data_IF_799037102960
#
_entry.id   IF_799037102960
#
_cell.length_a   1.000
_cell.length_b   1.000
_cell.length_c   1.000
_cell.angle_alpha   90.00
_cell.angle_beta   90.00
_cell.angle_gamma   90.00
#
_symmetry.space_group_name_H-M   'P 1'
#
loop_
_entity.id
_entity.type
_entity.pdbx_description
1 polymer ?
#
# COMPACT_ATOMS: atom_id res chain seq x y z
N UNK A 1 4.95 -63.88 -30.19
CA UNK A 1 4.19 -62.29 -29.71
C UNK A 1 4.07 -62.53 -28.20
N UNK A 2 5.45 -62.33 -27.68
CA UNK A 2 5.69 -61.65 -26.66
C UNK A 2 6.21 -60.31 -25.99
N UNK A 3 6.98 -59.96 -27.31
CA UNK A 3 7.32 -58.18 -27.33
C UNK A 3 6.22 -57.07 -27.34
N UNK A 4 5.14 -57.33 -27.41
CA UNK A 4 4.12 -56.44 -26.87
C UNK A 4 3.16 -56.07 -25.63
N UNK A 5 3.17 -56.81 -24.80
CA UNK A 5 3.05 -56.77 -23.56
C UNK A 5 4.05 -55.87 -22.93
N UNK A 6 5.10 -56.25 -22.67
CA UNK A 6 6.61 -54.88 -22.26
C UNK A 6 6.71 -53.98 -22.13
N UNK A 7 6.34 -53.22 -23.99
CA UNK A 7 6.05 -52.43 -24.33
C UNK A 7 5.10 -51.44 -24.02
N UNK A 8 3.50 -51.87 -23.35
CA UNK A 8 2.82 -51.23 -22.79
C UNK A 8 2.93 -51.49 -21.37
N UNK A 9 3.61 -51.81 -20.45
CA UNK A 9 3.94 -51.78 -19.35
C UNK A 9 4.88 -50.53 -19.26
N UNK A 10 5.88 -50.62 -19.64
CA UNK A 10 6.92 -49.50 -19.65
C UNK A 10 6.18 -47.96 -19.74
N UNK A 11 5.19 -47.84 -20.69
CA UNK A 11 4.39 -46.75 -21.24
C UNK A 11 3.84 -46.43 -19.69
N UNK A 12 3.08 -47.90 -19.39
CA UNK A 12 2.27 -47.43 -17.84
C UNK A 12 3.35 -47.13 -17.13
N UNK A 13 4.21 -47.12 -17.03
CA UNK A 13 5.17 -47.00 -15.99
C UNK A 13 5.73 -45.34 -16.19
N UNK A 14 5.54 -45.08 -17.42
CA UNK A 14 6.35 -43.74 -17.74
C UNK A 14 5.56 -42.63 -17.69
N UNK A 15 3.93 -42.97 -17.85
CA UNK A 15 2.93 -42.12 -17.85
C UNK A 15 1.97 -42.06 -16.39
N UNK A 16 2.72 -43.04 -15.07
CA UNK A 16 2.47 -42.65 -13.65
C UNK A 16 3.78 -42.25 -12.97
N UNK A 17 4.37 -41.87 -13.58
CA UNK A 17 5.81 -41.29 -13.23
C UNK A 17 5.67 -39.33 -13.37
N UNK A 18 4.86 -39.20 -14.42
CA UNK A 18 4.84 -37.59 -14.53
C UNK A 18 3.70 -37.21 -13.77
N UNK A 19 2.61 -38.37 -12.78
CA UNK A 19 2.00 -36.95 -11.56
C UNK A 19 3.36 -36.83 -10.23
N UNK A 20 3.97 -36.14 -10.79
CA UNK A 20 5.13 -35.20 -9.63
C UNK A 20 3.61 -34.64 -9.04
N UNK A 21 2.72 -35.10 -8.24
CA UNK A 21 1.92 -34.33 -7.25
C UNK A 21 2.60 -32.73 -7.47
N UNK A 22 2.63 -31.89 -8.11
CA UNK A 22 2.70 -30.33 -8.13
C UNK A 22 2.19 -30.23 -6.22
N UNK A 23 3.32 -30.23 -5.30
CA UNK A 23 2.86 -30.10 -4.09
C UNK A 23 2.16 -28.70 -4.03
N UNK A 24 1.25 -28.15 -3.90
CA UNK A 24 0.16 -27.27 -3.54
C UNK A 24 0.52 -26.77 -1.92
N UNK A 25 1.50 -25.26 -2.73
CA UNK A 25 1.76 -24.36 -1.72
C UNK A 25 0.32 -24.29 -0.95
N UNK A 26 0.21 -24.31 0.46
CA UNK A 26 -0.82 -24.11 1.71
C UNK A 26 -0.53 -22.20 1.35
N UNK A 27 -1.98 -21.42 1.68
CA UNK A 27 -1.78 -20.24 1.84
C UNK A 27 -0.76 -19.74 2.91
N UNK A 28 -0.90 -20.17 3.91
CA UNK A 28 0.02 -20.21 4.82
C UNK A 28 1.73 -20.22 4.59
N UNK A 29 2.04 -20.91 4.08
CA UNK A 29 3.14 -21.58 3.80
C UNK A 29 4.06 -20.36 2.58
N UNK A 30 2.96 -19.75 1.37
CA UNK A 30 3.38 -18.55 0.94
C UNK A 30 3.25 -17.36 1.82
N UNK A 31 2.78 -17.01 2.38
CA UNK A 31 2.81 -15.97 3.84
C UNK A 31 4.09 -16.20 4.31
N UNK A 32 5.03 -16.79 4.79
CA UNK A 32 5.98 -17.50 5.64
C UNK A 32 6.78 -17.15 4.23
N UNK A 33 6.72 -17.95 3.67
CA UNK A 33 7.82 -17.52 2.17
C UNK A 33 8.38 -15.85 1.69
N UNK A 34 7.15 -15.43 1.50
CA UNK A 34 7.21 -13.97 1.01
C UNK A 34 7.76 -13.19 2.60
N UNK A 35 7.46 -13.27 3.82
CA UNK A 35 7.67 -12.71 4.83
C UNK A 35 9.73 -12.70 4.83
N UNK A 36 9.95 -13.57 4.58
CA UNK A 36 11.19 -14.41 4.50
C UNK A 36 12.02 -13.78 3.21
N UNK A 37 11.33 -13.84 1.86
CA UNK A 37 12.20 -13.40 1.51
C UNK A 37 12.13 -11.69 1.57
N UNK A 38 11.04 -10.83 1.96
CA UNK A 38 10.83 -9.39 1.69
C UNK A 38 11.98 -9.13 2.85
N UNK A 39 12.61 -9.67 4.12
CA UNK A 39 13.60 -9.69 5.16
C UNK A 39 14.78 -9.79 4.39
N UNK A 40 14.78 -9.96 3.24
CA UNK A 40 16.56 -10.73 2.55
C UNK A 40 16.44 -9.76 1.56
N UNK A 41 15.53 -8.43 1.42
CA UNK A 41 15.46 -7.88 0.10
C UNK A 41 17.02 -6.76 0.22
N UNK A 42 17.05 -6.54 -0.69
CA UNK A 42 18.26 -5.49 -0.76
C UNK A 42 17.83 -4.03 -2.06
N UNK A 43 17.26 -3.98 -2.64
CA UNK A 43 17.02 -3.04 -3.73
C UNK A 43 15.86 -3.52 -4.64
N UNK A 44 14.58 -2.62 -4.93
CA UNK A 44 13.79 -2.50 -5.22
C UNK A 44 13.57 -1.13 -6.03
N UNK A 45 12.41 -1.23 -6.88
CA UNK A 45 11.60 -0.27 -7.58
C UNK A 45 10.13 -0.52 -7.40
N UNK A 46 9.27 0.52 -7.01
CA UNK A 46 7.68 0.50 -6.87
C UNK A 46 7.15 1.58 -7.88
N UNK A 47 5.95 1.87 -7.99
CA UNK A 47 4.94 2.52 -8.88
C UNK A 47 3.55 1.65 -8.01
N UNK A 48 2.94 2.88 -7.06
CA UNK A 48 1.51 3.24 -6.55
C UNK A 48 0.48 3.66 -7.30
N UNK A 49 -0.72 3.50 -7.13
CA UNK A 49 -1.86 4.67 -7.96
C UNK A 49 -2.75 4.70 -6.90
N UNK A 50 -3.45 5.11 -6.43
CA UNK A 50 -4.67 5.57 -5.34
C UNK A 50 -5.55 6.25 -6.08
N UNK A 51 -6.96 6.17 -5.96
CA UNK A 51 -7.96 6.40 -5.72
C UNK A 51 -9.06 6.31 -4.79
N UNK A 52 -8.89 7.96 -4.33
CA UNK A 52 -10.08 8.27 -3.25
C UNK A 52 -11.04 8.86 -3.46
N UNK A 53 -12.08 8.50 -3.46
CA UNK A 53 -13.59 8.92 -3.40
C UNK A 53 -14.30 9.36 -1.99
N UNK A 54 -14.62 10.90 -1.96
CA UNK A 54 -15.26 11.57 -0.62
C UNK A 54 -16.44 11.70 -1.30
N UNK A 55 -17.76 11.19 -0.52
CA UNK A 55 -19.18 11.79 -0.87
C UNK A 55 -19.61 12.20 0.75
N UNK A 56 -19.63 13.28 0.82
CA UNK A 56 -20.43 13.81 2.24
C UNK A 56 -21.54 14.12 1.79
N UNK A 57 -22.41 13.88 2.82
CA UNK A 57 -24.30 14.28 2.87
C UNK A 57 -24.71 14.72 4.06
N UNK A 58 -25.25 15.47 4.16
CA UNK A 58 -26.45 16.23 5.08
C UNK A 58 -27.70 16.63 4.84
N UNK A 59 -28.53 17.06 5.54
CA UNK A 59 -29.88 17.19 5.53
C UNK A 59 -30.02 18.77 3.75
N UNK A 60 -29.01 19.04 4.18
CA UNK A 60 -28.92 20.29 3.34
C UNK A 60 -27.80 20.65 2.03
N UNK A 61 -26.59 19.45 2.36
CA UNK A 61 -26.06 19.35 1.08
C UNK A 61 -24.80 18.35 0.92
N UNK A 62 -24.94 18.38 -0.23
CA UNK A 62 -23.75 16.89 -0.99
C UNK A 62 -22.71 17.86 -1.39
N UNK A 63 -21.65 17.41 -0.48
CA UNK A 63 -20.23 17.21 -1.29
C UNK A 63 -19.54 16.04 -1.33
N UNK A 64 -18.43 16.45 -2.52
CA UNK A 64 -18.30 15.22 -3.48
C UNK A 64 -16.77 15.87 -3.58
N UNK A 65 -15.85 14.88 -3.32
CA UNK A 65 -14.13 15.13 -3.34
C UNK A 65 -13.46 13.88 -4.19
N UNK A 66 -12.87 13.59 -4.74
CA UNK A 66 -12.46 13.10 -5.85
C UNK A 66 -10.18 13.27 -5.84
N UNK A 67 -9.93 12.42 -5.72
CA UNK A 67 -7.85 12.63 -5.47
C UNK A 67 -7.73 11.17 -6.18
N UNK A 68 -6.57 11.62 -7.15
CA UNK A 68 -6.11 10.57 -7.57
C UNK A 68 -4.66 10.38 -7.21
N UNK A 69 -3.67 9.70 -6.79
CA UNK A 69 -2.52 9.78 -6.74
C UNK A 69 -1.40 9.28 -7.25
N UNK A 70 -0.57 9.29 -7.91
CA UNK A 70 0.33 8.54 -8.42
C UNK A 70 2.08 8.44 -8.15
N UNK A 71 2.61 7.88 -7.45
CA UNK A 71 3.80 7.49 -6.52
C UNK A 71 4.48 6.61 -7.29
N UNK A 72 5.72 6.92 -7.63
CA UNK A 72 6.64 5.99 -8.00
C UNK A 72 8.31 6.37 -6.87
N UNK A 73 8.75 4.71 -6.69
CA UNK A 73 9.87 4.73 -5.86
C UNK A 73 11.22 3.94 -6.09
N UNK A 74 12.00 4.22 -5.51
CA UNK A 74 13.46 3.22 -5.48
C UNK A 74 13.75 3.24 -3.93
N UNK A 75 14.40 2.11 -3.82
CA UNK A 75 14.62 1.76 -2.16
C UNK A 75 15.91 1.11 -2.33
N UNK A 76 17.02 1.38 -1.77
CA UNK A 76 18.35 0.79 -1.98
C UNK A 76 18.57 0.61 -0.45
N UNK A 77 18.34 -0.82 0.02
CA UNK A 77 18.54 -0.67 1.52
C UNK A 77 20.17 -0.94 2.25
N UNK A 78 20.74 -1.64 1.03
CA UNK A 78 22.32 -1.50 1.06
C UNK A 78 23.17 -0.46 1.39
N UNK A 79 22.88 0.26 0.15
CA UNK A 79 23.38 1.87 0.57
C UNK A 79 22.81 2.71 1.29
N UNK A 80 21.30 2.58 1.98
CA UNK A 80 20.46 3.56 2.52
C UNK A 80 20.13 4.61 2.42
N UNK A 81 20.00 3.95 1.21
CA UNK A 81 19.40 5.58 0.04
C UNK A 81 18.20 5.02 -0.27
N UNK A 82 17.04 5.97 -0.72
CA UNK A 82 15.94 6.04 -1.13
C UNK A 82 15.09 7.48 -1.95
N UNK A 83 14.47 6.99 -3.03
CA UNK A 83 14.11 8.33 -3.55
C UNK A 83 12.28 8.14 -4.27
N UNK A 84 11.66 8.67 -3.74
CA UNK A 84 10.03 8.77 -4.22
C UNK A 84 9.72 10.51 -5.06
N UNK A 85 8.77 10.18 -5.90
CA UNK A 85 7.98 11.17 -6.33
C UNK A 85 6.61 10.57 -6.92
N UNK A 86 5.58 11.92 -6.08
CA UNK A 86 4.29 11.49 -6.05
C UNK A 86 3.65 12.84 -6.15
N UNK A 87 2.67 12.33 -7.15
CA UNK A 87 1.47 13.75 -8.11
C UNK A 87 0.37 13.02 -7.19
N UNK A 88 -0.17 14.40 -6.83
CA UNK A 88 -1.43 14.38 -6.15
C UNK A 88 -2.62 15.22 -7.10
N UNK A 89 -3.90 14.60 -7.98
CA UNK A 89 -4.51 15.58 -8.65
C UNK A 89 -5.89 15.62 -7.79
N UNK A 90 -6.28 16.77 -7.64
CA UNK A 90 -7.76 17.08 -7.14
C UNK A 90 -8.51 17.63 -8.48
N UNK A 91 -9.22 16.31 -8.66
CA UNK A 91 -10.47 16.90 -9.94
C UNK A 91 -11.61 17.94 -9.93
N UNK A 92 -11.60 18.63 -8.66
CA UNK A 92 -12.68 19.92 -8.25
C UNK A 92 -11.93 20.78 -8.40
N UNK A 93 -10.75 20.83 -7.96
CA UNK A 93 -10.03 21.86 -8.21
C UNK A 93 -8.78 22.11 -9.13
N UNK A 94 -8.59 20.84 -9.99
CA UNK A 94 -7.59 21.14 -10.71
C UNK A 94 -6.55 21.31 -10.09
N UNK A 95 -5.84 21.10 -8.95
CA UNK A 95 -4.81 21.44 -8.24
C UNK A 95 -3.75 19.99 -8.56
N UNK A 96 -2.68 20.26 -9.01
CA UNK A 96 -1.88 19.26 -9.03
C UNK A 96 -0.96 19.76 -8.65
N UNK A 97 -0.50 18.63 -7.44
CA UNK A 97 0.73 19.42 -5.89
C UNK A 97 1.58 17.84 -6.41
N UNK A 98 3.00 18.20 -6.64
CA UNK A 98 3.85 17.10 -6.94
C UNK A 98 5.28 17.45 -6.05
N UNK A 99 5.54 16.32 -5.39
CA UNK A 99 6.17 16.23 -4.55
C UNK A 99 7.51 15.13 -4.93
N UNK A 100 8.26 15.59 -4.41
CA UNK A 100 9.69 14.42 -4.34
C UNK A 100 10.67 14.79 -3.08
N UNK A 101 11.20 13.12 -2.96
CA UNK A 101 11.67 13.16 -2.17
C UNK A 101 13.09 12.32 -2.10
N UNK A 102 14.52 12.18 -1.32
CA UNK A 102 15.62 11.66 -1.10
C UNK A 102 15.73 10.87 0.05
N UNK A 103 16.32 9.87 0.91
CA UNK A 103 16.77 9.78 1.48
C UNK A 103 18.31 9.57 1.30
N UNK A 104 19.42 9.94 1.62
CA UNK A 104 20.46 9.81 1.71
C UNK A 104 21.34 9.73 2.78
N UNK A 105 22.19 8.84 2.61
CA UNK A 105 22.82 8.96 4.43
C UNK A 105 21.92 8.60 6.27
N UNK A 106 22.47 10.27 6.41
CA UNK A 106 21.48 10.59 7.57
C UNK A 106 20.83 12.13 7.41
N UNK A 107 20.49 11.96 6.15
CA UNK A 107 19.58 13.05 5.86
C UNK A 107 18.29 12.72 5.13
N UNK A 108 17.22 13.62 4.82
CA UNK A 108 16.00 13.25 4.41
C UNK A 108 16.12 14.76 3.43
N UNK A 109 15.66 14.68 2.44
CA UNK A 109 15.54 16.10 1.21
C UNK A 109 14.23 15.93 0.42
N UNK A 110 13.41 16.65 0.98
CA UNK A 110 12.18 17.25 0.41
C UNK A 110 11.93 18.32 -0.80
N UNK A 111 11.26 18.08 -1.87
CA UNK A 111 11.28 19.30 -2.76
C UNK A 111 9.42 19.12 -2.68
N UNK A 112 9.07 20.65 -3.03
CA UNK A 112 7.55 21.23 -3.27
C UNK A 112 7.99 22.27 -3.85
N UNK A 113 7.31 22.52 -4.97
CA UNK A 113 7.18 23.35 -6.00
C UNK A 113 9.03 23.31 -6.74
N UNK A 114 9.22 24.21 -6.52
CA UNK A 114 11.45 24.96 -6.73
C UNK A 114 12.21 24.87 -5.20
N UNK A 115 11.58 24.40 -4.20
CA UNK A 115 11.60 24.88 -3.01
C UNK A 115 12.34 23.20 -2.15
N UNK A 116 13.83 23.56 -2.00
CA UNK A 116 14.28 22.32 -1.21
C UNK A 116 14.30 22.04 0.14
N UNK A 117 14.06 21.42 1.33
CA UNK A 117 14.22 21.50 2.75
C UNK A 117 15.51 19.89 3.34
N UNK A 118 15.84 20.25 3.43
CA UNK A 118 16.90 19.11 3.98
C UNK A 118 16.42 18.98 5.84
N UNK A 119 16.24 17.92 6.20
CA UNK A 119 15.77 17.33 7.52
C UNK A 119 17.28 16.40 8.31
N UNK A 120 17.65 16.80 9.12
CA UNK A 120 18.59 15.92 9.67
C UNK A 120 17.93 14.38 10.67
N UNK A 121 18.27 12.78 9.89
CA UNK A 121 17.79 11.93 10.52
C UNK A 121 18.69 11.40 11.60
N UNK A 122 18.17 11.64 12.66
CA UNK A 122 18.73 10.96 13.95
C UNK A 122 18.79 9.00 14.04
N UNK A 123 18.06 8.53 13.59
CA UNK A 123 17.85 7.21 13.50
C UNK A 123 17.77 6.50 12.27
N UNK A 124 18.82 6.67 11.46
CA UNK A 124 18.74 5.98 10.09
C UNK A 124 18.42 4.64 9.83
N UNK A 125 18.12 3.20 10.55
CA UNK A 125 17.57 2.09 10.75
C UNK A 125 15.80 2.74 10.72
N UNK A 126 15.08 2.89 11.72
CA UNK A 126 13.72 3.68 11.88
C UNK A 126 13.48 4.34 10.37
N UNK A 127 14.30 5.64 9.69
CA UNK A 127 13.81 5.94 8.86
C UNK A 127 13.52 4.65 7.59
N UNK A 128 14.73 4.03 7.29
CA UNK A 128 14.77 3.10 6.08
C UNK A 128 13.94 1.81 6.63
N UNK A 129 13.21 1.59 8.01
CA UNK A 129 12.24 0.98 7.87
C UNK A 129 11.22 1.50 7.62
N UNK A 130 10.69 3.20 7.43
CA UNK A 130 9.91 3.72 6.88
C UNK A 130 9.86 3.84 5.23
N UNK A 131 11.35 3.32 4.44
CA UNK A 131 11.02 3.59 3.01
C UNK A 131 10.68 2.23 2.54
N UNK A 132 11.13 1.56 3.65
CA UNK A 132 10.95 0.12 2.92
C UNK A 132 9.80 -0.26 3.50
N UNK A 133 8.69 -0.22 2.12
CA UNK A 133 7.44 -0.76 2.22
C UNK A 133 7.12 -2.28 2.21
N UNK A 134 7.61 -2.70 1.51
CA UNK A 134 7.35 -4.24 1.19
C UNK A 134 7.33 -5.16 2.42
N UNK A 135 8.12 -4.72 3.56
CA UNK A 135 7.70 -5.65 5.10
C UNK A 135 6.26 -5.15 5.10
N UNK A 136 5.79 -4.15 5.27
CA UNK A 136 4.65 -3.25 5.93
C UNK A 136 3.95 -4.03 4.85
N UNK A 137 3.52 -3.96 3.71
CA UNK A 137 2.73 -4.99 2.43
C UNK A 137 2.62 -6.63 3.21
N UNK A 138 3.57 -6.96 3.10
CA UNK A 138 3.84 -8.39 3.53
C UNK A 138 3.02 -8.72 4.52
N UNK A 139 3.24 -8.07 5.87
CA UNK A 139 2.71 -8.06 6.84
C UNK A 139 0.84 -7.94 6.67
N UNK A 140 0.96 -7.16 5.66
CA UNK A 140 -0.64 -6.78 5.65
C UNK A 140 -1.60 -7.88 4.76
N UNK A 141 -0.40 -9.15 4.28
CA UNK A 141 -0.96 -10.28 3.68
C UNK A 141 -1.08 -11.31 4.73
N UNK A 142 0.12 -11.41 6.06
CA UNK A 142 0.25 -12.34 7.34
C UNK A 142 -1.21 -11.94 7.85
N UNK A 143 -1.59 -10.77 7.91
CA UNK A 143 -2.82 -10.50 9.22
C UNK A 143 -4.14 -10.19 7.86
N UNK A 144 -4.32 -11.50 7.15
CA UNK A 144 -5.17 -11.20 6.44
C UNK A 144 -6.43 -12.62 6.20
N UNK A 145 -7.14 -12.93 6.11
CA UNK A 145 -7.64 -13.88 5.97
C UNK A 145 -7.93 -14.29 4.05
N UNK A 146 -6.57 -14.98 3.43
CA UNK A 146 -6.41 -15.15 2.37
C UNK A 146 -7.23 -16.37 1.62
N UNK A 147 -6.98 -16.41 0.36
CA UNK A 147 -7.30 -17.77 -0.27
C UNK A 147 -6.21 -18.12 -1.92
N UNK A 148 -5.97 -18.74 -2.02
CA UNK A 148 -5.26 -18.94 -3.78
C UNK A 148 -6.52 -18.96 -4.56
N UNK A 149 -6.65 -18.26 -5.50
CA UNK A 149 -8.21 -18.14 -6.11
C UNK A 149 -7.11 -18.47 -7.72
N UNK A 150 -5.91 -18.42 -8.22
CA UNK A 150 -5.09 -18.89 -9.24
C UNK A 150 -3.84 -18.36 -9.30
N UNK A 151 -3.92 -19.14 -10.55
CA UNK A 151 -2.29 -18.67 -10.95
C UNK A 151 -1.97 -17.67 -12.12
N UNK A 152 -1.37 -16.73 -12.36
CA UNK A 152 -1.40 -16.09 -13.58
C UNK A 152 -0.05 -15.24 -13.97
N UNK A 153 0.06 -14.96 -15.52
CA UNK A 153 1.46 -14.31 -15.38
C UNK A 153 1.75 -12.93 -15.37
N UNK A 154 2.30 -12.21 -14.59
CA UNK A 154 2.14 -10.86 -13.74
C UNK A 154 4.00 -10.39 -14.07
N UNK A 155 4.04 -9.47 -15.32
CA UNK A 155 5.61 -9.13 -15.79
C UNK A 155 6.29 -9.96 -16.13
N UNK A 156 5.85 -11.05 -16.89
CA UNK A 156 6.38 -12.32 -17.61
C UNK A 156 6.64 -13.50 -16.43
N UNK A 157 6.55 -13.09 -15.29
CA UNK A 157 6.66 -14.59 -14.42
C UNK A 157 5.67 -15.22 -14.06
N UNK A 158 5.50 -16.15 -13.47
CA UNK A 158 4.60 -16.82 -13.22
C UNK A 158 4.30 -16.70 -11.49
N UNK A 159 3.04 -16.30 -11.25
CA UNK A 159 2.70 -15.89 -9.67
C UNK A 159 1.34 -16.59 -9.58
N UNK A 160 1.40 -16.32 -7.88
CA UNK A 160 0.14 -17.41 -6.99
C UNK A 160 -0.80 -15.73 -7.49
N UNK A 161 -2.05 -15.92 -7.30
CA UNK A 161 -3.12 -14.71 -7.05
C UNK A 161 -3.79 -15.21 -6.00
N UNK A 162 -3.67 -13.99 -5.01
CA UNK A 162 -4.32 -14.29 -3.17
C UNK A 162 -5.44 -12.95 -3.57
N UNK A 163 -6.46 -13.80 -3.03
CA UNK A 163 -7.70 -12.69 -2.51
C UNK A 163 -8.50 -12.69 -1.12
N UNK A 164 -8.43 -12.00 -0.64
CA UNK A 164 -9.09 -11.97 0.99
C UNK A 164 -9.42 -10.73 1.54
N UNK A 165 -9.59 -10.52 2.65
CA UNK A 165 -9.84 -9.38 3.48
C UNK A 165 -8.65 -9.46 5.22
N UNK A 166 -8.22 -8.54 5.10
CA UNK A 166 -7.35 -8.18 6.31
C UNK A 166 -8.43 -8.57 7.76
N UNK A 167 -7.05 -8.95 8.79
CA UNK A 167 -8.30 -9.04 9.75
C UNK A 167 -8.74 -7.77 10.51
N UNK A 168 -9.67 -7.50 11.51
CA UNK A 168 -10.42 -6.78 11.87
C UNK A 168 -9.53 -5.84 12.85
N UNK A 169 -8.11 -5.60 12.98
CA UNK A 169 -7.55 -4.84 13.76
C UNK A 169 -6.77 -4.06 12.64
N UNK A 170 -6.65 -4.81 11.39
CA UNK A 170 -5.60 -4.45 10.60
C UNK A 170 -7.09 -3.29 9.41
N UNK A 171 -8.08 -3.87 9.74
CA UNK A 171 -9.00 -3.06 8.77
C UNK A 171 -9.43 -1.50 9.28
N UNK A 172 -9.66 -1.93 11.15
CA UNK A 172 -9.35 -0.48 11.76
C UNK A 172 -8.24 0.69 11.49
N UNK A 173 -7.26 0.31 11.29
CA UNK A 173 -6.20 1.07 10.48
C UNK A 173 -6.54 2.03 9.31
N UNK A 174 -6.42 0.90 8.11
CA UNK A 174 -6.86 1.52 7.50
C UNK A 174 -8.25 2.58 6.62
N UNK A 175 -9.23 1.60 7.54
CA UNK A 175 -10.33 2.96 7.83
C UNK A 175 -10.28 3.87 8.80
N UNK A 176 -9.03 4.21 9.64
CA UNK A 176 -8.87 5.29 10.22
C UNK A 176 -8.64 6.02 9.47
N UNK A 177 -7.35 5.58 8.59
CA UNK A 177 -6.92 6.53 7.69
C UNK A 177 -7.80 6.88 7.11
N UNK A 178 -9.04 6.07 6.33
CA UNK A 178 -9.73 6.99 5.00
C UNK A 178 -11.20 7.83 5.98
N UNK A 179 -11.57 7.58 6.72
CA UNK A 179 -12.21 8.45 7.96
C UNK A 179 -11.59 9.66 8.02
N UNK A 180 -10.37 9.50 8.55
CA UNK A 180 -9.48 11.20 9.11
C UNK A 180 -9.16 11.95 8.08
N UNK A 181 -8.95 11.15 6.60
CA UNK A 181 -8.82 12.15 5.30
C UNK A 181 -10.49 12.33 4.79
N UNK A 182 -11.73 11.76 5.06
CA UNK A 182 -12.77 12.10 4.89
C UNK A 182 -13.38 13.29 5.63
N UNK A 183 -12.83 13.13 6.78
CA UNK A 183 -13.44 14.17 7.59
C UNK A 183 -12.46 15.51 7.85
N UNK A 184 -11.36 15.25 6.89
CA UNK A 184 -10.74 16.44 6.48
C UNK A 184 -11.22 17.20 5.66
N UNK A 185 -11.28 16.13 4.38
CA UNK A 185 -12.36 16.88 3.57
C UNK A 185 -13.91 17.38 3.85
N UNK A 186 -14.40 17.13 4.54
CA UNK A 186 -15.38 17.38 5.03
C UNK A 186 -15.91 19.02 5.54
N UNK A 187 -17.25 19.67 5.35
CA UNK A 187 -17.40 20.90 5.72
C UNK A 187 -17.37 20.78 7.29
N UNK A 188 -17.29 19.40 7.82
CA UNK A 188 -17.42 19.53 9.23
C UNK A 188 -16.98 19.66 10.22
N UNK A 189 -16.90 20.75 11.44
CA UNK A 189 -15.86 20.95 12.25
C UNK A 189 -15.53 19.77 12.87
N UNK A 190 -14.08 19.41 12.93
CA UNK A 190 -13.17 18.41 13.47
C UNK A 190 -13.93 18.41 14.87
N UNK A 191 -14.60 17.07 15.50
CA UNK A 191 -14.41 16.65 16.60
C UNK A 191 -13.45 17.10 17.65
N UNK A 192 -13.28 17.61 19.10
CA UNK A 192 -12.59 17.57 19.76
C UNK A 192 -11.62 16.50 20.33
N UNK A 193 -11.89 15.23 19.82
CA UNK A 193 -11.61 13.89 20.09
C UNK A 193 -10.71 13.91 19.07
N UNK A 194 -10.97 14.31 17.68
CA UNK A 194 -10.15 13.89 16.61
C UNK A 194 -9.14 14.56 16.85
N UNK A 195 -8.98 16.09 17.39
CA UNK A 195 -8.26 17.13 17.47
C UNK A 195 -7.18 16.66 18.39
N UNK A 196 -7.50 15.66 19.34
CA UNK A 196 -6.67 15.21 20.67
C UNK A 196 -6.08 14.00 19.82
N UNK A 197 -6.07 13.90 19.06
CA UNK A 197 -5.43 12.34 18.51
C UNK A 197 -5.96 10.92 19.05
N UNK A 198 -7.10 11.46 19.56
CA UNK A 198 -8.01 10.00 20.35
C UNK A 198 -9.33 10.15 19.19
N UNK A 199 -8.63 9.04 18.73
CA UNK A 199 -9.69 8.14 17.85
C UNK A 199 -10.77 7.27 18.75
N UNK A 200 -11.79 7.69 18.70
CA UNK A 200 -12.63 6.81 19.76
C UNK A 200 -14.31 6.30 18.61
N UNK A 201 -14.26 5.24 18.23
CA UNK A 201 -15.00 4.49 17.13
C UNK A 201 -15.35 3.61 17.84
N UNK A 202 -16.91 3.52 17.69
CA UNK A 202 -17.83 2.31 17.76
C UNK A 202 -17.15 1.47 16.62
N UNK A 203 -16.35 0.51 17.30
CA UNK A 203 -15.78 -0.91 16.80
C UNK A 203 -16.79 -1.54 15.99
N UNK A 204 -17.79 -2.10 16.23
CA UNK A 204 -18.95 -2.80 15.91
C UNK A 204 -19.82 -2.53 14.70
N UNK A 205 -20.08 -0.22 15.14
CA UNK A 205 -20.40 0.15 13.63
C UNK A 205 -19.86 -0.05 12.46
N UNK A 206 -18.07 0.47 12.76
CA UNK A 206 -17.49 0.89 12.01
C UNK A 206 -17.05 -0.58 11.00
N UNK A 207 -17.19 -2.15 11.78
CA UNK A 207 -17.16 -2.82 11.15
C UNK A 207 -17.90 -3.47 9.77
N UNK A 208 -19.03 -3.16 10.60
CA UNK A 208 -20.53 -3.01 9.66
C UNK A 208 -20.60 -2.27 8.59
N UNK A 209 -19.95 -1.30 8.71
CA UNK A 209 -19.93 -0.46 7.48
C UNK A 209 -18.79 -0.24 6.64
N UNK A 210 -17.46 -0.86 6.93
CA UNK A 210 -16.45 -0.77 6.35
C UNK A 210 -16.22 -1.98 5.23
N UNK A 211 -15.91 -2.25 4.10
CA UNK A 211 -15.66 -3.22 3.38
C UNK A 211 -14.02 -2.93 2.55
N UNK A 212 -13.15 -4.06 2.95
CA UNK A 212 -12.21 -4.30 2.82
C UNK A 212 -11.47 -5.84 1.48
N UNK A 213 -10.92 -5.49 0.54
CA UNK A 213 -10.46 -6.49 0.11
C UNK A 213 -9.33 -6.46 -0.69
N UNK A 214 -8.24 -7.29 -0.50
CA UNK A 214 -6.79 -7.46 -0.91
C UNK A 214 -6.70 -8.18 -1.80
N UNK A 215 -5.91 -8.37 -3.16
CA UNK A 215 -5.49 -8.79 -3.91
C UNK A 215 -4.09 -8.61 -3.98
N UNK A 216 -3.28 -10.11 -3.65
CA UNK A 216 -2.08 -10.03 -3.95
C UNK A 216 -1.59 -11.19 -5.24
N UNK A 217 -0.15 -10.65 -5.64
CA UNK A 217 0.59 -11.56 -7.06
C UNK A 217 2.17 -11.66 -6.29
N UNK A 218 2.43 -12.58 -6.00
CA UNK A 218 3.03 -13.22 -5.21
C UNK A 218 3.91 -14.72 -6.67
N UNK A 219 5.12 -14.22 -6.86
CA UNK A 219 6.22 -15.02 -8.09
C UNK A 219 6.54 -16.24 -7.01
N UNK A 220 5.79 -17.42 -8.30
CA UNK A 220 6.40 -18.79 -7.42
C UNK A 220 7.78 -19.09 -7.31
N UNK A 221 8.62 -18.74 -8.29
CA UNK A 221 9.93 -19.22 -8.02
C UNK A 221 10.67 -18.60 -6.76
N UNK A 222 10.31 -17.33 -6.32
CA UNK A 222 11.13 -16.53 -5.55
C UNK A 222 10.34 -16.06 -4.25
N UNK A 223 8.83 -16.17 -4.38
CA UNK A 223 8.24 -15.77 -3.66
C UNK A 223 8.04 -14.01 -2.83
N UNK A 224 8.24 -13.30 -3.94
CA UNK A 224 8.41 -12.13 -4.28
C UNK A 224 6.58 -11.68 -3.80
N UNK A 225 6.39 -10.44 -3.49
CA UNK A 225 5.19 -9.28 -3.48
C UNK A 225 5.45 -8.97 -4.79
N UNK A 226 5.08 -8.93 -6.23
CA UNK A 226 4.70 -8.43 -6.92
C UNK A 226 4.34 -7.07 -7.35
N UNK A 227 2.48 -7.40 -6.57
CA UNK A 227 1.80 -6.25 -6.34
C UNK A 227 0.67 -6.75 -5.34
N UNK A 228 0.18 -5.80 -5.12
CA UNK A 228 -0.78 -5.69 -3.97
C UNK A 228 -1.99 -4.47 -4.52
N UNK A 229 -2.84 -5.17 -4.30
CA UNK A 229 -4.20 -4.13 -4.70
C UNK A 229 -4.95 -3.66 -3.34
N UNK A 230 -5.71 -2.66 -2.89
CA UNK A 230 -6.27 -2.59 -2.01
C UNK A 230 -7.39 -1.90 -2.41
N UNK A 231 -8.84 -2.61 -2.17
CA UNK A 231 -10.01 -1.65 -2.76
C UNK A 231 -10.64 -1.60 -1.10
N UNK A 232 -10.99 -0.87 -1.09
CA UNK A 232 -11.75 -0.16 0.59
C UNK A 232 -12.78 0.35 0.28
N UNK A 233 -13.99 0.06 0.96
CA UNK A 233 -14.75 1.46 1.44
C UNK A 233 -15.76 1.29 2.71
N UNK A 234 -16.13 2.53 2.90
CA UNK A 234 -16.30 3.12 4.65
C UNK A 234 -17.29 3.89 4.20
N UNK A 235 -18.27 3.35 5.51
CA UNK A 235 -19.71 4.52 5.39
C UNK A 235 -19.59 5.35 7.04
N UNK A 236 -19.06 6.61 7.16
CA UNK A 236 -19.48 7.23 8.56
C UNK A 236 -20.28 7.58 8.76
N UNK A 237 -20.95 7.67 10.00
CA UNK A 237 -22.04 8.34 10.63
C UNK A 237 -22.36 8.64 11.72
N UNK A 238 -22.39 9.98 12.44
CA UNK A 238 -22.29 10.22 13.95
C UNK A 238 -22.50 9.01 14.97
N UNK A 239 -22.87 7.58 14.44
CA UNK A 239 -22.71 6.86 15.82
C UNK A 239 -21.52 6.41 15.38
N UNK A 240 -20.72 6.08 14.58
CA UNK A 240 -19.56 5.31 13.95
C UNK A 240 -18.41 5.78 14.81
N UNK A 241 -18.75 7.94 14.83
CA UNK A 241 -17.99 8.79 15.89
C UNK A 241 -18.15 8.91 17.11
N UNK A 242 -19.42 7.87 17.85
CA UNK A 242 -19.73 8.44 19.20
C UNK A 242 -19.96 9.86 19.78
N UNK A 243 -20.15 10.35 18.70
CA UNK A 243 -20.92 12.28 18.42
C UNK A 243 -22.00 12.49 18.51
N UNK A 244 -22.73 13.41 19.14
CA UNK A 244 -24.19 14.06 19.09
C UNK A 244 -23.76 14.92 18.30
N UNK A 245 -24.52 14.32 17.09
CA UNK A 245 -24.18 15.66 15.31
C UNK A 245 -25.62 15.41 14.98
N UNK A 246 -25.99 16.35 13.84
CA UNK A 246 -27.13 16.67 13.07
C UNK A 246 -26.87 14.89 11.84
N UNK A 247 -27.60 14.64 11.75
CA UNK A 247 -27.25 13.24 10.65
C UNK A 247 -26.58 13.54 9.68
N UNK A 248 -25.60 13.22 9.70
CA UNK A 248 -24.52 12.82 7.88
C UNK A 248 -24.51 11.86 7.58
N UNK A 249 -23.59 11.79 6.64
CA UNK A 249 -23.34 10.47 5.97
C UNK A 249 -22.17 10.57 5.07
N UNK A 250 -20.64 10.46 5.30
CA UNK A 250 -19.70 10.49 4.68
C UNK A 250 -19.69 8.63 4.04
N UNK A 251 -19.39 8.79 2.49
CA UNK A 251 -19.34 7.54 1.97
C UNK A 251 -17.62 7.64 1.74
N UNK A 252 -16.53 7.20 1.70
CA UNK A 252 -15.57 7.25 1.14
C UNK A 252 -14.91 5.46 0.59
N UNK A 253 -14.16 5.92 -0.53
CA UNK A 253 -13.78 4.44 -1.06
C UNK A 253 -11.95 4.77 -1.36
N UNK A 254 -11.65 3.72 -1.36
CA UNK A 254 -10.14 3.61 -1.93
C UNK A 254 -9.69 2.37 -3.05
N UNK A 255 -9.76 2.53 -3.72
CA UNK A 255 -8.59 1.85 -4.88
C UNK A 255 -7.18 2.35 -4.86
N UNK A 256 -6.26 0.99 -4.52
CA UNK A 256 -4.88 1.09 -4.28
C UNK A 256 -4.47 0.10 -5.33
N UNK A 257 -3.29 0.43 -5.75
CA UNK A 257 -2.22 -0.85 -6.49
C UNK A 257 -1.41 -0.25 -6.01
N UNK A 258 -0.19 -1.39 -5.74
CA UNK A 258 1.24 -1.26 -5.67
C UNK A 258 1.86 -1.90 -5.78
N UNK A 259 2.80 -2.01 -7.14
CA UNK A 259 3.49 -2.71 -8.19
C UNK A 259 5.37 -2.49 -7.96
N UNK A 260 5.71 -3.80 -7.49
CA UNK A 260 6.99 -3.93 -7.30
C UNK A 260 7.82 -4.47 -8.14
N UNK A 261 9.23 -3.84 -8.75
CA UNK A 261 9.73 -4.45 -9.73
C UNK A 261 11.16 -4.29 -9.34
N UNK A 262 12.06 -4.81 -10.57
CA UNK A 262 13.81 -4.49 -10.09
C UNK A 262 14.37 -4.94 -9.06
N UNK A 263 14.24 -6.32 -8.68
CA UNK A 263 14.60 -6.75 -7.40
C UNK A 263 16.16 -7.09 -7.18
N UNK A 264 16.33 -6.56 -6.09
CA UNK A 264 18.61 -7.28 -5.90
C UNK A 264 19.17 -6.63 -7.12
N UNK A 265 18.34 -5.97 -8.23
CA UNK A 265 19.54 -4.75 -9.33
C UNK A 265 20.28 -3.31 -8.23
N UNK A 266 21.02 -3.64 -9.29
CA UNK A 266 21.48 -2.05 -8.72
C UNK A 266 21.25 -0.86 -8.90
N UNK A 267 20.68 0.07 -8.03
CA UNK A 267 19.70 1.73 -7.80
C UNK A 267 21.09 2.20 -7.93
N UNK A 268 20.93 3.66 -9.09
CA UNK A 268 21.54 4.56 -8.60
C UNK A 268 21.00 5.57 -8.01
N UNK A 269 20.89 5.92 -6.80
CA UNK A 269 19.96 7.24 -6.08
C UNK A 269 20.90 7.54 -5.63
N UNK A 270 20.94 9.22 -6.69
CA UNK A 270 21.87 10.43 -6.59
C UNK A 270 20.93 11.57 -6.22
N UNK A 271 21.26 12.11 -5.08
CA UNK A 271 21.01 13.39 -4.75
C UNK A 271 21.12 14.74 -5.84
N UNK A 272 20.18 15.08 -6.46
CA UNK A 272 20.18 16.56 -7.36
C UNK A 272 21.09 17.59 -7.00
N UNK A 273 21.38 18.20 -8.04
CA UNK A 273 22.42 19.54 -7.57
C UNK A 273 21.32 20.31 -6.93
N UNK A 274 20.32 20.58 -7.24
CA UNK A 274 19.74 21.65 -6.62
C UNK A 274 19.11 21.36 -5.22
N UNK A 275 19.18 20.01 -4.75
CA UNK A 275 18.85 19.26 -3.38
C UNK A 275 20.13 19.78 -2.76
N UNK A 276 21.22 20.09 -3.00
CA UNK A 276 22.44 20.44 -2.26
C UNK A 276 22.07 21.75 -1.34
N UNK A 277 21.57 22.59 -1.67
CA UNK A 277 21.46 23.91 -1.23
C UNK A 277 20.89 24.83 -1.84
N UNK A 278 20.65 26.59 -1.25
CA UNK A 278 20.27 26.46 -0.23
C UNK A 278 18.62 25.81 -0.16
N UNK A 279 18.37 25.45 1.17
CA UNK A 279 17.60 24.94 1.66
C UNK A 279 16.44 26.12 2.10
N UNK A 280 15.00 25.91 2.27
CA UNK A 280 13.86 27.07 2.70
C UNK A 280 13.29 26.27 3.66
N UNK A 281 12.69 26.64 4.99
CA UNK A 281 11.87 25.91 5.34
C UNK A 281 10.52 25.72 5.02
N UNK A 282 10.08 24.65 5.13
CA UNK A 282 8.71 24.11 4.83
C UNK A 282 7.84 25.50 5.21
N UNK A 283 7.01 26.07 4.48
CA UNK A 283 6.16 27.45 4.68
C UNK A 283 5.03 26.62 5.00
N UNK A 284 4.54 26.39 5.68
CA UNK A 284 2.90 26.02 5.93
C UNK A 284 3.15 24.40 6.42
N UNK A 285 2.53 23.44 7.14
CA UNK A 285 1.99 22.56 7.12
C UNK A 285 0.61 22.65 6.07
N UNK A 286 0.56 22.40 5.03
CA UNK A 286 -0.74 22.42 4.35
C UNK A 286 -0.78 20.72 4.64
N UNK A 287 -2.28 20.80 5.52
CA UNK A 287 -2.76 19.89 6.27
C UNK A 287 -2.90 18.36 4.93
N UNK A 288 -3.46 18.76 4.22
CA UNK A 288 -3.35 17.69 2.58
C UNK A 288 -1.80 16.51 2.74
N UNK A 289 -0.78 17.46 3.37
CA UNK A 289 0.45 17.06 3.34
C UNK A 289 0.37 15.72 4.56
N UNK A 290 -0.13 16.13 5.59
CA UNK A 290 -0.07 15.11 6.68
C UNK A 290 -1.18 13.82 6.76
N UNK A 291 -2.30 14.12 5.72
CA UNK A 291 -3.09 13.24 5.51
C UNK A 291 -2.35 12.56 4.38
N UNK A 292 -2.09 13.00 3.34
CA UNK A 292 -2.18 12.15 1.85
C UNK A 292 -0.56 11.64 2.01
N UNK A 293 0.53 12.12 2.95
CA UNK A 293 1.67 12.35 3.36
C UNK A 293 1.99 10.79 4.07
N UNK A 294 0.83 10.77 5.32
CA UNK A 294 0.98 9.51 6.31
C UNK A 294 0.30 8.47 5.75
N UNK A 295 -0.33 8.25 4.55
CA UNK A 295 -0.67 7.23 3.91
C UNK A 295 0.51 6.91 2.88
N UNK A 296 1.80 6.89 4.13
CA UNK A 296 3.18 5.78 3.25
C UNK A 296 3.36 6.70 2.23
N UNK A 297 4.72 7.37 1.83
CA UNK A 297 5.22 7.58 0.86
C UNK A 297 5.61 6.11 -0.21
#
# INVERSE_FOLDING_TARGET
>A
MKFSQSIIIMLAILAAATVVSAQTVSVDQLKQMAEKTAGNLTTYTYTRSANSDFIFTNASLKNEFDAYKATKGQVDLVNKSGWWSSNLTDEESRNILNWEGYFVGSSEYWKQGQNWTKFPVNDTARMMQNYNEIPGEVNLLKYSNLKIVGSEKFQGEDTYKLVGSPFEFICKGICGLQLLSAYIESPLPMPEKLKNGTLDFNTTSLENNSHTVLTAWVSKDKYLLKRLDINSSLTVTPKILNISSPDFKIVSTLNESTVYDNFGSHLNIVLPKEAQGPYSPIKGTDWRWAVFGSIRP
#
